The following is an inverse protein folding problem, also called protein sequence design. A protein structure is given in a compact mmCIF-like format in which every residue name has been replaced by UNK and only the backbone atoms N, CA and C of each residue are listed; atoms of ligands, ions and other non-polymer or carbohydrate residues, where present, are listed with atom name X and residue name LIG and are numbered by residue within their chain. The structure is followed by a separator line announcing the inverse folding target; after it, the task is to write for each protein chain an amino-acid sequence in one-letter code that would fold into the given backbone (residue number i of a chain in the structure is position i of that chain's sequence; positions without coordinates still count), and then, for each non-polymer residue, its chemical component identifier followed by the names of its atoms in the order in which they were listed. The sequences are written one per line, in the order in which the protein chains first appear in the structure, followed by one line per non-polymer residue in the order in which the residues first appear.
data_IF_865589315477
#
_entry.id   IF_865589315477
#
_cell.length_a   1.000
_cell.length_b   1.000
_cell.length_c   1.000
_cell.angle_alpha   90.00
_cell.angle_beta   90.00
_cell.angle_gamma   90.00
#
_symmetry.space_group_name_H-M   'P 1'
#
loop_
_entity.id
_entity.type
_entity.pdbx_description
1 polymer ?
#
# COMPACT_ATOMS: atom_id res chain seq x y z
N UNK A 1 12.02 15.56 -27.62
CA UNK A 1 11.58 14.45 -27.61
C UNK A 1 12.02 13.98 -25.99
N UNK A 2 11.53 14.93 -24.99
CA UNK A 2 12.06 15.11 -23.57
C UNK A 2 11.69 13.95 -22.70
N UNK A 3 12.97 13.01 -22.97
CA UNK A 3 13.12 11.26 -21.71
C UNK A 3 13.57 11.96 -20.73
N UNK A 4 12.50 12.71 -20.00
CA UNK A 4 12.45 12.80 -18.43
C UNK A 4 11.44 11.20 -18.21
N UNK A 5 12.45 10.50 -17.62
CA UNK A 5 12.01 9.11 -17.09
C UNK A 5 10.91 9.58 -15.56
N UNK A 6 10.01 8.96 -15.40
CA UNK A 6 9.10 9.35 -14.55
C UNK A 6 9.59 8.35 -13.25
N UNK A 7 9.97 9.77 -12.51
CA UNK A 7 10.36 9.57 -11.01
C UNK A 7 9.41 8.02 -10.34
N UNK A 8 8.05 7.94 -10.55
CA UNK A 8 7.78 7.19 -9.83
C UNK A 8 7.52 5.29 -10.88
N UNK A 9 8.25 5.53 -12.45
CA UNK A 9 8.49 3.66 -13.05
C UNK A 9 9.86 3.80 -12.31
N UNK A 10 10.80 4.76 -12.60
CA UNK A 10 12.55 4.53 -11.91
C UNK A 10 12.14 3.95 -10.50
N UNK A 11 11.63 4.47 -9.50
CA UNK A 11 11.08 4.09 -7.90
C UNK A 11 10.90 2.53 -8.50
N UNK A 12 9.72 2.60 -8.61
CA UNK A 12 9.13 1.49 -9.01
C UNK A 12 9.84 0.46 -9.74
N UNK A 13 11.09 0.35 -10.94
CA UNK A 13 11.90 -0.36 -11.43
C UNK A 13 13.01 -0.35 -10.62
N UNK A 14 13.36 -0.01 -9.74
CA UNK A 14 14.71 -0.03 -8.88
C UNK A 14 13.99 -1.05 -7.65
N UNK A 15 13.23 -0.45 -7.10
CA UNK A 15 12.89 -1.54 -6.01
C UNK A 15 12.13 -2.82 -6.43
N UNK A 16 11.94 -3.12 -7.59
CA UNK A 16 11.15 -4.65 -8.38
C UNK A 16 12.77 -5.48 -8.42
N UNK A 17 13.34 -4.53 -9.35
CA UNK A 17 14.92 -5.36 -9.40
C UNK A 17 15.59 -5.30 -7.84
N UNK A 18 15.47 -4.60 -7.40
CA UNK A 18 16.09 -5.04 -5.52
C UNK A 18 15.31 -6.47 -5.40
N UNK A 19 14.05 -6.27 -5.15
CA UNK A 19 13.42 -7.38 -4.59
C UNK A 19 13.45 -9.04 -5.26
N UNK A 20 13.82 -8.57 -6.60
CA UNK A 20 14.30 -9.90 -7.48
C UNK A 20 15.50 -10.58 -6.86
N UNK A 21 16.30 -9.82 -6.46
CA UNK A 21 17.82 -10.97 -5.78
C UNK A 21 17.17 -11.42 -4.09
N UNK A 22 15.60 -11.36 -3.37
CA UNK A 22 15.69 -11.31 -2.04
C UNK A 22 14.73 -12.34 -1.81
N UNK A 23 14.48 -13.23 -1.13
CA UNK A 23 13.40 -14.28 -0.70
C UNK A 23 12.50 -13.98 -0.13
N UNK A 24 11.44 -14.58 0.36
CA UNK A 24 9.75 -14.09 -0.02
C UNK A 24 10.05 -12.84 1.48
N UNK A 25 10.73 -14.33 2.97
CA UNK A 25 10.78 -13.37 3.91
C UNK A 25 11.47 -12.64 3.81
N UNK A 26 12.61 -11.94 3.54
CA UNK A 26 13.55 -10.88 2.93
C UNK A 26 13.06 -9.98 2.34
N UNK A 27 12.09 -10.25 1.39
CA UNK A 27 11.06 -9.09 0.47
C UNK A 27 10.25 -8.53 1.43
N UNK A 28 9.56 -8.98 2.14
CA UNK A 28 8.87 -8.05 3.52
C UNK A 28 9.46 -7.32 4.37
N UNK A 29 10.49 -8.23 5.00
CA UNK A 29 11.75 -7.07 5.90
C UNK A 29 11.71 -6.21 4.97
N UNK A 30 12.48 -6.25 3.83
CA UNK A 30 12.92 -4.51 3.20
C UNK A 30 12.08 -4.15 2.89
N UNK A 31 10.63 -4.26 2.64
CA UNK A 31 9.66 -3.48 2.38
C UNK A 31 9.34 -2.45 3.78
N UNK A 32 8.88 -3.62 4.95
CA UNK A 32 8.89 -2.83 6.19
C UNK A 32 10.01 -1.77 6.69
N UNK A 33 10.90 -1.50 5.96
CA UNK A 33 12.24 -0.61 6.24
C UNK A 33 12.67 0.10 4.79
N UNK A 34 11.81 0.53 4.41
CA UNK A 34 12.07 1.39 3.50
C UNK A 34 11.29 3.13 3.95
N UNK A 35 12.24 3.79 3.30
CA UNK A 35 11.70 5.05 3.91
C UNK A 35 10.14 6.10 3.50
N UNK A 36 9.89 6.24 4.49
CA UNK A 36 7.82 6.39 3.74
C UNK A 36 8.42 8.09 3.26
N UNK A 37 8.71 8.94 3.70
CA UNK A 37 8.95 10.32 3.18
C UNK A 37 9.43 10.23 1.46
N UNK A 38 10.36 9.08 1.51
CA UNK A 38 11.09 8.22 0.33
C UNK A 38 9.56 8.32 -0.97
N UNK A 39 8.96 7.07 -0.29
CA UNK A 39 8.08 6.41 -0.60
C UNK A 39 6.89 7.68 -1.26
N UNK A 40 6.40 8.93 -0.47
CA UNK A 40 5.17 9.84 -0.36
C UNK A 40 6.16 10.46 -1.57
N UNK A 41 7.37 10.97 -1.58
CA UNK A 41 7.71 11.74 -2.67
C UNK A 41 7.43 11.21 -4.38
N UNK A 42 7.72 9.89 -4.39
CA UNK A 42 7.91 9.11 -5.79
C UNK A 42 6.62 8.27 -5.50
N UNK A 43 5.51 8.16 -4.74
CA UNK A 43 4.44 8.31 -5.41
C UNK A 43 3.53 9.19 -5.26
N UNK A 44 3.08 10.20 -5.93
CA UNK A 44 2.70 11.90 -5.77
C UNK A 44 1.55 11.80 -6.14
N UNK A 45 0.69 11.00 -6.68
CA UNK A 45 -0.85 11.14 -7.21
C UNK A 45 -1.60 9.95 -6.93
N UNK A 46 -2.22 9.95 -6.94
CA UNK A 46 -3.43 9.09 -6.21
C UNK A 46 -3.65 7.87 -7.21
N UNK A 47 -3.20 7.93 -8.22
CA UNK A 47 -3.19 6.55 -8.91
C UNK A 47 -1.77 5.81 -8.74
N UNK A 48 -0.69 6.53 -8.45
CA UNK A 48 0.52 5.67 -8.17
C UNK A 48 0.47 5.22 -6.70
N UNK A 49 -0.06 6.18 -5.44
CA UNK A 49 -0.10 5.41 -4.09
C UNK A 49 -1.00 4.27 -4.34
N UNK A 50 -2.34 3.95 -5.00
CA UNK A 50 -2.79 3.01 -5.13
C UNK A 50 -2.17 1.91 -5.98
N UNK A 51 -1.18 2.13 -6.95
CA UNK A 51 -0.69 0.80 -7.06
C UNK A 51 0.62 0.54 -6.82
N UNK A 52 1.35 1.58 -5.68
CA UNK A 52 1.58 0.92 -5.11
C UNK A 52 1.38 0.24 -3.35
N UNK A 53 0.07 0.79 -3.04
CA UNK A 53 -0.70 0.08 -2.25
C UNK A 53 -0.85 -1.45 -2.65
N UNK A 54 -1.24 -1.88 -3.95
CA UNK A 54 -1.42 -3.02 -4.52
C UNK A 54 -0.39 -4.22 -4.71
N UNK A 55 0.85 -3.21 -4.90
CA UNK A 55 2.41 -3.75 -4.77
C UNK A 55 2.50 -4.52 -3.84
N UNK A 56 2.67 -3.52 -2.98
CA UNK A 56 2.80 -3.52 -1.19
C UNK A 56 2.26 -4.99 -1.05
N UNK A 57 1.13 -5.33 -1.16
CA UNK A 57 -0.62 -5.80 -0.21
C UNK A 57 0.28 -7.24 -1.17
N UNK A 58 0.65 -7.13 -2.37
CA UNK A 58 1.46 -8.74 -2.68
C UNK A 58 1.89 -9.14 -2.09
N UNK A 59 2.94 -8.70 -1.63
CA UNK A 59 4.68 -8.91 -0.59
C UNK A 59 3.65 -9.22 0.77
N UNK A 60 3.03 -8.69 1.64
CA UNK A 60 2.49 -8.54 2.62
C UNK A 60 0.81 -9.19 2.54
N UNK A 61 1.36 -10.82 2.19
CA UNK A 61 0.57 -11.97 1.73
C UNK A 61 -0.46 -12.29 3.31
N UNK A 62 -0.45 -11.55 4.25
CA UNK A 62 -1.63 -11.65 5.48
C UNK A 62 -2.93 -10.81 4.73
N UNK A 63 -2.48 -9.70 3.50
CA UNK A 63 -3.95 -8.85 2.95
C UNK A 63 -4.22 -9.78 1.93
N UNK A 64 -5.33 -9.32 1.51
CA UNK A 64 -5.74 -9.21 0.28
C UNK A 64 -5.28 -8.19 -0.65
N UNK A 65 -5.04 -8.48 -1.98
CA UNK A 65 -4.67 -7.37 -2.89
C UNK A 65 -5.70 -6.43 -2.97
N UNK A 66 -7.15 -6.75 -2.51
CA UNK A 66 -8.36 -6.22 -2.93
C UNK A 66 -8.40 -5.02 -1.67
N UNK A 67 -8.77 -3.96 -2.07
CA UNK A 67 -9.40 -2.99 -0.66
C UNK A 67 -10.34 -2.30 -1.35
N UNK A 68 -10.87 -1.50 -0.65
CA UNK A 68 -12.22 -0.50 -0.71
C UNK A 68 -11.94 0.66 -0.28
N UNK A 69 -11.61 2.24 -1.29
CA UNK A 69 -11.68 3.29 -0.77
C UNK A 69 -13.24 3.95 -0.40
N UNK A 70 -13.12 5.33 0.35
CA UNK A 70 -14.47 5.60 0.56
C UNK A 70 -14.29 7.12 1.30
N UNK A 71 -14.95 8.11 1.07
CA UNK A 71 -14.57 9.59 1.97
C UNK A 71 -15.74 9.23 3.03
N UNK A 72 -15.42 10.04 4.41
CA UNK A 72 -16.25 9.86 5.66
C UNK A 72 -16.40 11.09 5.51
N UNK A 73 -17.69 12.14 5.60
CA UNK A 73 -17.67 13.42 5.43
C UNK A 73 -17.67 13.54 7.41
N UNK A 74 -16.97 14.77 8.02
CA UNK A 74 -16.84 15.57 9.30
C UNK A 74 -18.01 16.61 9.62
N UNK A 75 -17.63 16.85 8.43
CA UNK A 75 -18.75 18.67 8.31
C UNK A 75 -18.94 18.39 7.00
N UNK A 76 -19.56 19.91 6.41
CA UNK A 76 -19.81 20.37 5.01
C UNK A 76 -18.80 20.40 4.11
N UNK A 77 -18.05 21.06 4.50
CA UNK A 77 -16.14 21.28 4.15
C UNK A 77 -14.84 20.25 4.30
N UNK A 78 -15.49 19.45 5.59
CA UNK A 78 -13.61 18.60 5.55
C UNK A 78 -14.60 17.10 5.09
N UNK A 79 -13.51 16.66 4.92
CA UNK A 79 -13.64 15.11 4.59
C UNK A 79 -12.71 14.47 4.94
N UNK A 80 -12.53 12.78 5.65
CA UNK A 80 -11.45 12.13 6.10
C UNK A 80 -11.47 11.08 4.64
N UNK A 81 -10.14 10.75 4.24
CA UNK A 81 -10.59 9.26 3.10
C UNK A 81 -10.36 7.85 3.95
N UNK A 82 -11.18 7.13 3.77
CA UNK A 82 -10.99 5.92 4.48
C UNK A 82 -10.71 4.65 3.14
N UNK A 83 -10.00 3.36 4.33
CA UNK A 83 -9.53 2.60 3.63
C UNK A 83 -10.07 1.19 3.98
N UNK A 84 -10.35 0.51 3.68
CA UNK A 84 -10.84 -1.01 4.16
C UNK A 84 -9.78 -1.89 3.25
N UNK A 85 -9.07 -1.97 4.38
CA UNK A 85 -7.85 -3.60 4.01
C UNK A 85 -8.59 -5.09 4.20
N UNK A 86 -8.30 -6.13 3.12
CA UNK A 86 -8.80 -7.35 3.07
C UNK A 86 -7.81 -8.27 4.23
N UNK A 87 -8.29 -9.18 5.12
CA UNK A 87 -7.16 -9.81 5.92
C UNK A 87 -7.48 -10.62 4.97
N UNK A 88 -6.29 -11.97 4.54
CA UNK A 88 -6.16 -13.32 4.26
C UNK A 88 -6.80 -14.77 5.56
N UNK A 89 -7.56 -15.08 4.87
CA UNK A 89 -8.11 -16.09 6.21
C UNK A 89 -7.32 -16.79 6.80
N UNK A 90 -5.89 -17.38 6.00
CA UNK A 90 -5.04 -18.46 5.71
C UNK A 90 -3.72 -17.89 6.66
N UNK A 91 -3.41 -16.65 6.95
CA UNK A 91 -2.34 -16.10 7.42
C UNK A 91 -2.78 -14.94 8.57
N UNK A 92 -1.95 -15.02 9.57
CA UNK A 92 -1.49 -14.32 11.32
C UNK A 92 -1.26 -12.99 10.73
N UNK A 93 -1.85 -11.78 10.75
CA UNK A 93 -1.68 -10.72 10.39
C UNK A 93 -0.82 -10.06 11.52
N UNK A 94 0.12 -9.51 10.87
CA UNK A 94 0.95 -8.56 11.86
C UNK A 94 0.90 -6.97 12.70
N UNK A 95 1.10 -6.60 13.59
CA UNK A 95 0.82 -5.17 13.74
C UNK A 95 1.81 -4.45 13.16
N UNK A 96 3.50 -4.78 12.50
CA UNK A 96 4.09 -4.09 11.77
C UNK A 96 3.73 -3.45 10.43
N UNK A 97 3.35 -4.75 9.61
CA UNK A 97 2.45 -4.64 8.69
C UNK A 97 1.25 -3.88 8.27
N UNK A 98 0.62 -3.95 9.38
CA UNK A 98 -0.59 -2.58 9.75
C UNK A 98 -0.11 -1.19 9.90
N UNK A 99 0.94 -0.92 10.99
CA UNK A 99 1.20 0.05 11.41
C UNK A 99 1.93 0.58 9.86
N UNK A 100 3.21 -0.02 9.28
CA UNK A 100 3.49 0.06 7.51
C UNK A 100 2.43 0.54 6.84
N UNK A 101 1.29 0.22 6.51
CA UNK A 101 0.30 0.65 5.78
C UNK A 101 -0.59 2.36 6.35
N UNK A 102 -0.83 1.86 7.80
CA UNK A 102 -1.27 3.37 8.16
C UNK A 102 -0.02 4.19 7.86
N UNK A 103 0.90 4.34 8.38
CA UNK A 103 2.02 5.32 7.61
C UNK A 103 1.29 5.84 6.64
N UNK A 104 1.51 4.68 5.82
CA UNK A 104 1.52 4.93 3.88
C UNK A 104 0.51 5.83 3.34
N UNK A 105 -0.87 5.69 3.68
CA UNK A 105 -2.19 5.73 3.96
C UNK A 105 -2.26 7.10 3.86
N UNK A 106 -2.86 8.41 3.69
CA UNK A 106 -3.10 9.33 3.94
C UNK A 106 -4.79 9.41 4.22
N UNK A 107 -4.98 8.78 5.98
CA UNK A 107 -6.61 8.50 5.80
C UNK A 107 -7.25 7.40 7.37
N UNK A 108 -8.08 7.01 7.28
CA UNK A 108 -8.30 6.00 8.12
C UNK A 108 -8.06 4.83 7.41
N UNK A 109 -7.62 3.72 8.24
CA UNK A 109 -7.45 2.56 7.63
C UNK A 109 -7.90 1.91 8.95
N UNK A 110 -8.70 0.81 8.52
CA UNK A 110 -9.24 -0.18 8.41
C UNK A 110 -9.18 -1.77 8.12
N UNK A 111 -9.00 -2.47 8.74
CA UNK A 111 -8.71 -4.10 8.23
C UNK A 111 -9.76 -5.07 8.73
N UNK A 112 -10.23 -5.34 7.90
CA UNK A 112 -10.99 -6.35 7.78
C UNK A 112 -11.40 -8.13 7.48
N UNK A 113 -11.50 -9.31 8.17
CA UNK A 113 -11.11 -10.10 8.00
C UNK A 113 -12.48 -10.81 6.97
N UNK A 114 -13.57 -9.63 6.30
CA UNK A 114 -14.46 -10.07 5.17
C UNK A 114 -14.50 -9.13 3.93
N UNK A 115 -13.99 -9.92 2.98
CA UNK A 115 -14.00 -9.81 1.49
C UNK A 115 -15.23 -9.07 1.45
N UNK A 116 -15.78 -8.41 0.42
CA UNK A 116 -17.45 -8.05 -0.18
C UNK A 116 -17.57 -8.66 -0.54
N UNK A 117 -19.17 -9.31 -0.09
CA UNK A 117 -19.62 -10.65 -1.20
C UNK A 117 -20.18 -9.65 -1.57
N UNK A 118 -19.98 -9.43 -3.33
CA UNK A 118 -20.73 -9.32 -4.26
C UNK A 118 -21.97 -9.91 -4.46
N UNK A 119 -22.99 -9.61 -4.15
CA UNK A 119 -24.56 -10.52 -4.46
C UNK A 119 -24.95 -9.97 -5.52
#
# INVERSE_FOLDING_TARGET
MNEFIDDYELFMTNLRNKLKTLSKPEKKEFLLKLDMLEIKKNCSTENEKFDFLIFILKYFIVFSQMFKSSSRYIDENNYINTYTLYKTKEQINTEKEEKFIKNFLDGEVIFSEHEPVYL
#
